data_IF_992288736385
#
_entry.id   IF_992288736385
#
_cell.length_a   1.000
_cell.length_b   1.000
_cell.length_c   1.000
_cell.angle_alpha   90.00
_cell.angle_beta   90.00
_cell.angle_gamma   90.00
#
_symmetry.space_group_name_H-M   'P 1'
#
loop_
_entity.id
_entity.type
_entity.pdbx_description
1 polymer ?
#
# COMPACT_ATOMS: atom_id res chain seq x y z
N UNK A 1 83.54 39.22 23.79
CA UNK A 1 82.13 39.76 24.19
C UNK A 1 81.26 38.98 23.49
N UNK A 2 80.66 38.12 24.06
CA UNK A 2 80.66 36.74 23.14
C UNK A 2 78.20 36.47 23.90
N UNK A 3 77.77 37.11 23.03
CA UNK A 3 76.23 37.08 22.57
C UNK A 3 75.31 35.71 22.15
N UNK A 4 75.23 34.40 23.26
CA UNK A 4 74.80 33.14 22.84
C UNK A 4 73.13 34.08 22.39
N UNK A 5 72.47 33.06 21.16
CA UNK A 5 70.86 33.33 21.31
C UNK A 5 70.39 32.31 21.98
N UNK A 6 69.37 32.82 22.91
CA UNK A 6 68.43 31.93 23.49
C UNK A 6 67.00 31.17 22.48
N UNK A 7 67.09 30.15 21.91
CA UNK A 7 66.15 28.90 21.59
C UNK A 7 64.84 29.20 22.21
N UNK A 8 63.92 29.63 21.74
CA UNK A 8 62.47 29.31 21.74
C UNK A 8 61.97 28.09 21.32
N UNK A 9 61.27 27.20 22.23
CA UNK A 9 60.66 25.92 22.08
C UNK A 9 58.89 26.29 22.17
N UNK A 10 58.77 26.37 21.00
CA UNK A 10 57.41 26.37 20.30
C UNK A 10 56.68 24.65 20.43
N UNK A 11 55.90 24.97 22.19
CA UNK A 11 54.85 23.65 22.30
C UNK A 11 54.17 23.55 21.07
N UNK A 12 53.58 22.48 19.99
CA UNK A 12 52.41 22.24 19.22
C UNK A 12 51.50 21.88 20.26
N UNK A 13 50.31 22.38 20.29
CA UNK A 13 48.97 21.85 20.47
C UNK A 13 48.40 21.06 19.61
N UNK A 14 48.45 19.76 19.41
CA UNK A 14 47.83 18.87 18.28
C UNK A 14 46.61 18.69 19.27
N UNK A 15 45.68 19.63 18.67
CA UNK A 15 44.28 19.51 19.39
C UNK A 15 43.44 17.89 18.33
N UNK A 16 43.30 16.80 19.32
CA UNK A 16 42.81 15.85 18.58
C UNK A 16 41.30 16.28 18.76
N UNK A 17 40.93 16.41 17.60
CA UNK A 17 39.31 16.20 17.59
C UNK A 17 38.49 14.72 17.63
N UNK A 18 37.83 14.42 18.44
CA UNK A 18 37.23 13.11 18.21
C UNK A 18 35.75 13.68 17.39
N UNK A 19 35.79 12.80 16.66
CA UNK A 19 34.61 12.91 15.48
C UNK A 19 34.02 11.52 15.87
N UNK A 20 32.64 12.18 16.71
CA UNK A 20 31.79 11.22 16.99
C UNK A 20 30.75 10.53 16.27
N UNK A 21 31.01 9.52 15.55
CA UNK A 21 30.20 8.75 14.59
C UNK A 21 28.75 8.84 14.92
N UNK A 22 27.67 8.92 15.06
CA UNK A 22 26.32 8.60 15.68
C UNK A 22 26.22 7.74 14.42
N UNK A 23 26.08 6.41 14.56
CA UNK A 23 25.92 5.20 13.98
C UNK A 23 24.25 5.32 14.27
N UNK A 24 23.49 5.92 13.33
CA UNK A 24 21.86 5.78 13.02
C UNK A 24 21.69 4.48 13.01
N UNK A 25 21.24 3.42 13.82
CA UNK A 25 20.88 2.23 13.77
C UNK A 25 19.43 2.37 13.02
N UNK A 26 19.42 2.36 11.26
CA UNK A 26 18.14 2.14 10.38
C UNK A 26 17.78 1.12 10.94
N UNK A 27 15.85 1.08 11.66
CA UNK A 27 15.61 0.12 11.96
C UNK A 27 15.19 -1.09 10.63
N UNK A 28 15.80 -2.28 10.53
CA UNK A 28 15.50 -3.10 9.59
C UNK A 28 13.72 -3.33 9.79
N UNK A 29 12.97 -3.37 8.65
CA UNK A 29 11.79 -3.90 8.87
C UNK A 29 11.72 -5.44 9.18
N UNK A 30 11.69 -6.15 10.00
CA UNK A 30 11.45 -7.77 9.58
C UNK A 30 10.89 -8.15 8.10
N UNK A 31 11.82 -9.33 7.43
CA UNK A 31 10.85 -9.65 6.48
C UNK A 31 9.62 -10.43 6.16
N UNK A 32 9.02 -10.39 7.61
CA UNK A 32 7.90 -11.17 7.86
C UNK A 32 6.90 -10.74 8.26
N UNK A 33 7.01 -9.20 8.67
CA UNK A 33 6.53 -8.02 9.07
C UNK A 33 5.36 -7.37 7.95
N UNK A 34 3.89 -7.47 8.06
CA UNK A 34 3.63 -6.56 6.83
C UNK A 34 3.52 -5.17 7.07
N UNK A 35 3.72 -4.40 5.58
CA UNK A 35 4.45 -3.09 5.87
C UNK A 35 2.94 -2.37 6.54
N UNK A 36 1.44 -2.49 6.30
CA UNK A 36 0.64 -2.47 6.49
C UNK A 36 -0.29 -3.54 7.41
N UNK A 37 -0.01 -3.12 9.08
CA UNK A 37 -0.07 -4.03 9.79
C UNK A 37 -1.65 -4.59 10.11
N UNK A 38 -2.25 -3.44 10.20
CA UNK A 38 -3.59 -2.67 10.50
C UNK A 38 -4.18 -3.36 9.56
N UNK A 39 -4.21 -2.71 7.78
CA UNK A 39 -5.02 -3.20 6.78
C UNK A 39 -4.77 -5.16 6.88
N UNK A 40 -3.39 -5.74 7.25
CA UNK A 40 -3.80 -7.11 7.15
C UNK A 40 -4.64 -7.55 8.46
N UNK A 41 -4.31 -7.30 9.69
CA UNK A 41 -5.53 -7.75 10.92
C UNK A 41 -7.33 -7.70 10.26
N UNK A 42 -7.63 -6.39 9.58
CA UNK A 42 -8.63 -5.93 9.00
C UNK A 42 -8.77 -6.91 7.46
N UNK A 43 -8.12 -7.46 6.69
CA UNK A 43 -8.23 -8.12 5.18
C UNK A 43 -8.41 -9.33 6.29
N UNK A 44 -7.34 -10.16 7.15
CA UNK A 44 -7.72 -11.50 7.94
C UNK A 44 -9.31 -11.72 8.51
N UNK A 45 -9.65 -10.37 8.91
CA UNK A 45 -10.63 -10.39 9.79
C UNK A 45 -12.30 -10.72 8.63
N UNK A 46 -12.11 -9.42 7.48
CA UNK A 46 -13.41 -9.00 6.52
C UNK A 46 -12.92 -9.88 5.20
N UNK A 47 -12.05 -10.38 4.68
CA UNK A 47 -11.79 -10.65 3.08
C UNK A 47 -11.32 -11.98 2.91
N UNK A 48 -10.69 -12.19 4.03
CA UNK A 48 -9.86 -13.50 3.61
C UNK A 48 -10.36 -15.10 3.39
N UNK A 49 -11.79 -14.91 4.41
CA UNK A 49 -12.64 -15.81 3.85
C UNK A 49 -13.30 -16.29 2.73
N UNK A 50 -13.13 -15.10 1.60
CA UNK A 50 -13.41 -15.35 0.52
C UNK A 50 -11.81 -15.58 -0.50
N UNK A 51 -11.16 -14.37 -0.07
CA UNK A 51 -9.99 -14.33 -1.13
C UNK A 51 -9.02 -15.05 -0.94
N UNK A 52 -8.60 -15.69 0.14
CA UNK A 52 -7.43 -16.48 0.62
C UNK A 52 -6.85 -15.84 1.78
N UNK A 53 -6.01 -16.28 3.16
CA UNK A 53 -5.36 -15.67 3.44
C UNK A 53 -4.20 -14.99 2.71
N UNK A 54 -3.33 -14.95 1.91
CA UNK A 54 -2.64 -14.17 0.90
C UNK A 54 -3.27 -13.71 -0.24
N UNK A 55 -4.35 -13.42 -0.52
CA UNK A 55 -5.30 -12.62 -1.65
C UNK A 55 -4.82 -13.57 -2.85
N UNK A 56 -4.22 -14.77 -2.82
CA UNK A 56 -5.09 -15.38 -3.91
C UNK A 56 -5.77 -15.61 -4.20
N UNK A 57 -6.82 -15.38 -4.12
CA UNK A 57 -8.06 -16.04 -4.22
C UNK A 57 -8.89 -17.25 -4.08
N UNK A 58 -9.98 -17.06 -4.11
CA UNK A 58 -10.73 -18.86 -4.20
C UNK A 58 -11.22 -19.26 -5.68
N UNK A 59 -11.08 -20.27 -6.26
CA UNK A 59 -11.75 -20.30 -7.72
C UNK A 59 -13.23 -20.27 -7.70
N UNK A 60 -14.08 -19.91 -8.32
CA UNK A 60 -15.60 -19.79 -8.64
C UNK A 60 -16.24 -18.86 -7.67
N UNK A 61 -15.12 -18.21 -6.45
CA UNK A 61 -15.84 -17.69 -5.38
C UNK A 61 -14.98 -16.13 -5.62
N UNK A 62 -13.85 -15.93 -5.60
CA UNK A 62 -13.71 -14.74 -5.24
C UNK A 62 -12.23 -14.18 -6.43
N UNK A 63 -11.73 -13.65 -6.72
CA UNK A 63 -10.70 -13.32 -7.51
C UNK A 63 -9.78 -13.52 -7.10
N UNK A 64 -8.18 -13.43 -7.09
CA UNK A 64 -6.65 -13.02 -6.48
C UNK A 64 -6.95 -11.50 -6.50
N UNK A 65 -5.66 -11.04 -5.73
CA UNK A 65 -5.89 -9.47 -5.09
C UNK A 65 -4.36 -9.43 -5.39
N UNK A 66 -3.81 -10.05 -5.52
CA UNK A 66 -2.01 -10.23 -6.32
C UNK A 66 -2.15 -8.85 -7.00
N UNK A 67 -2.60 -8.93 -8.07
CA UNK A 67 -1.96 -8.34 -9.88
C UNK A 67 -2.76 -6.62 -9.61
N UNK A 68 -4.23 -7.20 -9.81
CA UNK A 68 -5.03 -5.72 -10.32
C UNK A 68 -4.87 -4.66 -9.63
N UNK A 69 -5.19 -4.91 -8.02
CA UNK A 69 -5.39 -3.59 -7.06
C UNK A 69 -4.25 -2.61 -7.15
N UNK A 70 -2.83 -3.13 -7.17
CA UNK A 70 -1.65 -2.43 -7.11
C UNK A 70 -1.27 -1.79 -8.98
N UNK A 71 -1.97 -1.98 -9.10
CA UNK A 71 -1.88 -1.66 -11.26
C UNK A 71 -3.43 -0.42 -10.53
N UNK A 72 -4.33 -0.77 -10.10
CA UNK A 72 -5.52 0.16 -10.06
C UNK A 72 -4.79 1.15 -9.29
N UNK A 73 -4.08 1.10 -8.23
CA UNK A 73 -3.78 2.03 -6.95
C UNK A 73 -2.73 3.20 -7.68
N UNK A 74 -2.37 2.77 -8.73
CA UNK A 74 -1.38 3.87 -9.57
C UNK A 74 -1.69 4.32 -10.69
N UNK A 75 -3.22 4.54 -10.63
CA UNK A 75 -3.86 5.18 -11.33
C UNK A 75 -5.47 6.16 -10.70
N UNK A 76 -5.32 7.46 -10.79
CA UNK A 76 -7.15 8.18 -9.67
C UNK A 76 -8.50 7.80 -9.73
N UNK A 77 -8.42 7.09 -11.15
CA UNK A 77 -9.84 6.19 -11.69
C UNK A 77 -9.68 5.03 -11.02
N UNK A 78 -8.07 4.68 -11.22
CA UNK A 78 -8.32 3.09 -10.19
C UNK A 78 -8.91 3.28 -8.80
N UNK A 79 -7.77 4.49 -8.40
CA UNK A 79 -8.29 4.27 -6.70
C UNK A 79 -9.82 4.87 -6.45
N UNK A 80 -10.27 5.17 -7.24
CA UNK A 80 -11.77 5.07 -6.93
C UNK A 80 -12.62 3.97 -7.09
N UNK A 81 -12.02 3.14 -7.60
CA UNK A 81 -12.58 1.81 -8.01
C UNK A 81 -12.57 1.00 -6.95
N UNK A 82 -11.17 1.20 -6.37
CA UNK A 82 -10.59 -0.23 -5.63
C UNK A 82 -11.75 0.53 -3.62
N UNK A 83 -11.58 1.82 -4.04
CA UNK A 83 -12.71 2.25 -2.45
C UNK A 83 -14.07 1.82 -3.06
N UNK A 84 -14.79 1.99 -3.87
CA UNK A 84 -16.19 1.93 -4.33
C UNK A 84 -16.20 0.35 -4.00
N UNK A 85 -15.42 -0.95 -4.86
CA UNK A 85 -15.62 -2.03 -4.75
C UNK A 85 -15.80 -2.62 -3.28
N UNK A 86 -14.76 -1.85 -2.47
CA UNK A 86 -15.03 -1.83 -0.78
C UNK A 86 -16.39 -1.86 -0.18
N UNK A 87 -16.52 -0.50 -0.55
CA UNK A 87 -17.75 0.37 -0.02
C UNK A 87 -18.94 -0.10 -0.30
N UNK A 88 -19.20 -0.66 -1.63
CA UNK A 88 -20.41 -0.75 -2.30
C UNK A 88 -20.95 -2.40 -2.71
N UNK A 89 -19.56 -3.04 -2.46
CA UNK A 89 -19.45 -4.26 -3.25
C UNK A 89 -19.50 -4.09 -4.46
N UNK A 90 -18.96 -5.60 -5.67
CA UNK A 90 -19.10 -6.02 -6.74
C UNK A 90 -19.77 -7.45 -6.87
N UNK A 91 -20.80 -6.92 -8.06
CA UNK A 91 -21.43 -8.42 -7.78
C UNK A 91 -21.64 -8.53 -9.81
N UNK A 92 -22.52 -9.64 -10.04
CA UNK A 92 -21.81 -10.11 -11.52
C UNK A 92 -20.91 -10.64 -11.87
N UNK A 93 -21.19 -10.93 -13.09
CA UNK A 93 -19.97 -11.13 -14.01
C UNK A 93 -18.96 -10.42 -14.00
N UNK A 94 -17.93 -11.00 -13.68
CA UNK A 94 -15.87 -10.40 -13.83
C UNK A 94 -15.11 -11.16 -14.11
N UNK A 95 -14.59 -11.16 -15.34
CA UNK A 95 -13.65 -11.68 -15.88
C UNK A 95 -12.13 -11.09 -15.11
N UNK A 96 -11.21 -12.25 -14.23
CA UNK A 96 -10.03 -11.69 -14.15
C UNK A 96 -9.04 -12.48 -13.78
N UNK A 97 -7.82 -12.65 -15.07
CA UNK A 97 -7.12 -13.30 -15.67
C UNK A 97 -7.61 -14.43 -16.69
N UNK A 98 -8.31 -14.37 -17.62
CA UNK A 98 -9.15 -15.43 -18.19
C UNK A 98 -9.99 -15.88 -17.43
N UNK A 99 -10.68 -15.42 -16.11
CA UNK A 99 -11.12 -16.97 -15.30
C UNK A 99 -12.15 -15.60 -15.15
N UNK A 100 -13.76 -16.54 -15.27
CA UNK A 100 -14.81 -15.75 -14.81
C UNK A 100 -15.29 -16.08 -13.65
N UNK A 101 -15.98 -15.25 -12.80
CA UNK A 101 -16.07 -14.80 -11.45
C UNK A 101 -17.63 -14.20 -11.23
N UNK A 102 -18.54 -14.95 -10.81
CA UNK A 102 -19.81 -14.50 -10.66
C UNK A 102 -20.96 -14.92 -9.53
N UNK A 103 -19.73 -14.25 -8.21
CA UNK A 103 -20.39 -14.32 -7.16
C UNK A 103 -20.00 -13.08 -5.93
N UNK A 104 -21.33 -12.67 -5.54
CA UNK A 104 -21.19 -11.55 -4.92
C UNK A 104 -20.56 -10.98 -3.95
N UNK A 105 -19.55 -9.85 -4.08
CA UNK A 105 -18.72 -9.86 -3.21
C UNK A 105 -19.47 -8.82 -2.28
N UNK A 106 -20.15 -9.08 -1.02
CA UNK A 106 -20.74 -7.76 -0.35
C UNK A 106 -19.86 -6.88 0.03
N UNK A 107 -20.99 -5.55 0.32
CA UNK A 107 -20.46 -4.17 0.65
C UNK A 107 -19.62 -4.17 2.39
N UNK A 108 -18.88 -3.44 2.47
CA UNK A 108 -18.22 -3.25 3.89
C UNK A 108 -18.26 -1.77 3.90
N UNK A 109 -19.24 -1.12 3.93
CA UNK A 109 -19.74 0.23 4.30
C UNK A 109 -19.86 0.52 5.61
N UNK A 110 -19.84 -0.71 6.52
CA UNK A 110 -19.69 -0.73 7.72
C UNK A 110 -18.10 -0.27 8.53
N UNK A 111 -17.75 -0.53 7.86
CA UNK A 111 -15.71 -0.18 7.77
C UNK A 111 -15.89 0.87 7.92
N UNK A 112 -15.28 1.93 8.91
CA UNK A 112 -15.06 3.19 8.88
C UNK A 112 -13.52 3.66 7.89
N UNK A 113 -13.64 4.40 7.39
CA UNK A 113 -13.14 5.13 6.05
C UNK A 113 -11.46 4.60 6.37
N UNK A 114 -10.76 4.97 7.35
CA UNK A 114 -9.41 4.59 7.85
C UNK A 114 -9.42 2.74 8.22
N UNK A 115 -10.33 2.14 8.52
CA UNK A 115 -9.98 0.79 8.56
C UNK A 115 -10.05 0.22 6.40
N UNK A 116 -10.99 0.58 5.61
CA UNK A 116 -11.02 0.72 4.49
C UNK A 116 -9.68 1.06 3.32
N UNK A 117 -9.07 2.15 3.91
CA UNK A 117 -8.12 2.51 3.59
C UNK A 117 -6.79 1.53 3.80
N UNK A 118 -6.55 1.37 5.00
CA UNK A 118 -5.49 0.45 5.37
C UNK A 118 -5.67 -0.96 5.00
N UNK A 119 -6.74 -1.72 5.15
CA UNK A 119 -6.97 -3.08 4.49
C UNK A 119 -6.21 -2.62 2.66
N UNK A 120 -7.09 -1.56 2.04
CA UNK A 120 -6.80 -1.27 0.55
C UNK A 120 -5.13 -1.06 0.28
N UNK A 121 -4.80 -0.53 1.45
CA UNK A 121 -2.78 0.04 0.94
C UNK A 121 -2.52 -1.85 1.49
N UNK A 122 -2.94 -2.41 1.83
CA UNK A 122 -2.70 -3.53 2.99
C UNK A 122 -2.41 -4.53 1.63
N UNK A 123 -3.67 -5.24 0.42
CA UNK A 123 -3.67 -5.45 -0.61
C UNK A 123 -2.81 -5.01 -1.92
N UNK A 124 -2.78 -3.73 -1.92
CA UNK A 124 -2.21 -3.03 -3.04
C UNK A 124 -0.30 -3.12 -2.62
N UNK A 125 0.21 -2.79 -1.20
CA UNK A 125 1.50 -2.85 -1.23
C UNK A 125 1.94 -4.44 -0.51
N UNK A 126 1.54 -5.09 0.30
CA UNK A 126 1.87 -6.10 1.15
C UNK A 126 1.62 -7.28 -0.27
N UNK A 127 0.41 -7.07 -0.38
CA UNK A 127 -0.28 -8.17 -1.78
C UNK A 127 0.16 -8.61 -3.15
N UNK A 128 -0.36 -7.05 -3.68
CA UNK A 128 -0.01 -6.68 -4.93
C UNK A 128 1.12 -6.40 -5.29
N UNK A 129 2.17 -6.12 -4.27
CA UNK A 129 3.86 -5.14 -4.75
C UNK A 129 3.71 -4.16 -5.37
N UNK A 130 2.84 -3.39 -5.51
CA UNK A 130 2.91 -2.06 -6.14
C UNK A 130 4.24 -1.45 -6.37
N UNK A 131 4.35 -0.79 -7.63
CA UNK A 131 5.37 -0.33 -8.11
C UNK A 131 5.82 0.46 -7.25
N UNK A 132 6.84 1.06 -7.45
CA UNK A 132 8.02 2.50 -6.32
C UNK A 132 7.33 3.60 -7.14
N UNK A 133 6.80 4.35 -6.06
CA UNK A 133 6.13 5.88 -6.34
C UNK A 133 4.82 5.77 -6.25
N UNK A 134 4.03 4.41 -6.25
CA UNK A 134 2.44 4.72 -5.62
C UNK A 134 2.44 4.97 -4.44
N UNK A 135 1.43 5.90 -4.06
CA UNK A 135 1.02 6.24 -3.03
C UNK A 135 -0.05 6.01 -2.30
N UNK A 136 0.11 5.69 -1.24
CA UNK A 136 -0.51 4.73 -0.11
C UNK A 136 -2.43 5.65 -0.64
N UNK A 137 -3.16 5.06 -0.28
CA UNK A 137 -4.25 5.33 -0.31
C UNK A 137 -4.73 5.70 1.07
N UNK A 138 -5.55 7.13 1.04
CA UNK A 138 -5.72 7.47 2.44
C UNK A 138 -7.26 7.91 2.95
N UNK A 139 -7.27 7.79 3.74
CA UNK A 139 -8.60 7.99 5.12
C UNK A 139 -9.70 8.84 4.03
N UNK A 140 -8.96 10.53 3.76
CA UNK A 140 -9.87 11.42 2.93
C UNK A 140 -10.39 10.76 1.34
N UNK A 141 -9.38 9.58 0.39
CA UNK A 141 -9.90 9.63 -0.43
C UNK A 141 -11.27 8.67 -0.39
N UNK A 142 -11.23 7.55 0.37
CA UNK A 142 -12.18 6.96 0.99
C UNK A 142 -13.64 7.49 1.53
N UNK A 143 -13.29 8.12 2.37
CA UNK A 143 -14.41 9.38 2.48
C UNK A 143 -15.04 10.24 1.68
N UNK A 144 -14.41 10.43 0.56
CA UNK A 144 -14.96 11.46 -0.70
C UNK A 144 -15.53 10.49 -1.51
N UNK A 145 -14.94 9.03 -1.82
CA UNK A 145 -16.17 8.63 -2.56
C UNK A 145 -17.34 7.84 -1.33
N UNK A 146 -17.10 7.74 -0.28
CA UNK A 146 -18.26 7.04 0.22
C UNK A 146 -19.51 7.71 0.08
N UNK A 147 -19.95 8.83 0.34
CA UNK A 147 -21.25 9.45 -0.17
C UNK A 147 -21.94 9.53 -1.62
N UNK A 148 -20.75 9.61 -2.79
CA UNK A 148 -21.17 8.84 -3.82
C UNK A 148 -20.86 7.29 -4.13
N UNK A 149 -20.81 6.45 -3.75
CA UNK A 149 -20.18 5.13 -3.98
C UNK A 149 -21.17 4.71 -5.12
N UNK A 150 -20.93 4.30 -6.00
CA UNK A 150 -21.81 3.48 -6.60
C UNK A 150 -22.05 1.67 -6.67
N UNK A 151 -22.74 1.13 -7.24
CA UNK A 151 -22.85 -0.53 -7.38
C UNK A 151 -23.37 -0.62 -8.67
N UNK A 152 -23.03 -2.21 -8.39
CA UNK A 152 -23.48 -3.03 -9.17
C UNK A 152 -23.36 -2.80 -11.00
N UNK A 153 -23.85 -2.71 -11.97
CA UNK A 153 -24.12 -2.69 -13.34
C UNK A 153 -23.16 -1.04 -13.71
N UNK A 154 -22.80 -0.57 -12.33
CA UNK A 154 -21.99 1.18 -13.13
C UNK A 154 -20.93 0.86 -12.59
N UNK A 155 -20.68 0.02 -11.73
CA UNK A 155 -19.35 -0.13 -10.87
C UNK A 155 -18.40 -1.31 -11.89
N UNK A 156 -19.33 -2.18 -12.35
CA UNK A 156 -18.45 -3.28 -13.17
C UNK A 156 -18.29 -2.24 -15.00
N UNK A 157 -18.99 -1.67 -15.49
CA UNK A 157 -18.77 -0.59 -16.74
C UNK A 157 -17.26 0.21 -16.17
N UNK A 158 -17.49 1.31 -15.38
CA UNK A 158 -16.35 1.76 -14.68
C UNK A 158 -14.94 0.85 -14.92
N UNK A 159 -15.09 -0.35 -14.45
CA UNK A 159 -13.87 -1.46 -14.14
C UNK A 159 -13.90 -1.67 -14.84
N UNK A 160 -14.71 -2.26 -16.45
CA UNK A 160 -14.69 -2.59 -18.07
C UNK A 160 -13.44 -1.14 -18.92
N UNK A 161 -14.16 -0.23 -18.30
CA UNK A 161 -13.33 0.79 -18.84
C UNK A 161 -11.92 1.24 -18.23
N UNK A 162 -11.61 1.01 -17.03
CA UNK A 162 -10.27 0.99 -16.79
C UNK A 162 -9.80 0.16 -16.97
N UNK A 163 -9.91 -1.01 -17.22
CA UNK A 163 -9.17 -1.76 -17.11
C UNK A 163 -8.71 -2.06 -19.24
N UNK A 164 -9.28 -1.72 -20.16
CA UNK A 164 -9.25 -0.90 -21.42
C UNK A 164 -7.95 0.11 -21.58
N UNK A 165 -8.25 1.06 -20.47
CA UNK A 165 -7.41 2.29 -20.69
C UNK A 165 -5.84 1.67 -20.16
N UNK A 166 -5.70 0.68 -18.77
CA UNK A 166 -4.95 0.58 -18.24
C UNK A 166 -3.99 -0.60 -19.10
N UNK A 167 -4.73 -1.16 -20.20
CA UNK A 167 -3.89 -2.26 -21.16
C UNK A 167 -4.35 -3.59 -20.26
N UNK A 168 -5.13 -3.47 -19.68
CA UNK A 168 -5.37 -5.00 -18.40
C UNK A 168 -6.69 -5.90 -18.66
#
# INVERSE_FOLDING_TARGET
MSRSPTRSLAVRATSSALALCVIGSAAQADPGTPAYPEGAAAFAANCSVCHGAKGTGTPSLAPPLTSYPARYAADPEGRRQLSNTVLAGLFGDVTVEGKHYDFKMPDFSRLDDRTIAAVLNYVVFDLGQAQQGTQPLTTDEVATERPRAIAGAELRKRREALLQRLGL
#
